data_IF_389133771347
#
_entry.id   IF_389133771347
#
_cell.length_a   1.000
_cell.length_b   1.000
_cell.length_c   1.000
_cell.angle_alpha   90.00
_cell.angle_beta   90.00
_cell.angle_gamma   90.00
#
_symmetry.space_group_name_H-M   'P 1'
#
loop_
_entity.id
_entity.type
_entity.pdbx_description
1 polymer ?
#
# COMPACT_ATOMS: atom_id res chain seq x y z
N UNK A 1 4.96 -6.73 -0.77
CA UNK A 1 3.44 -7.15 -0.72
C UNK A 1 2.40 -7.73 -2.32
N UNK A 2 3.03 -6.82 -3.63
CA UNK A 2 2.84 -7.71 -4.50
C UNK A 2 2.74 -9.02 -4.76
N UNK A 3 4.09 -9.60 -4.65
CA UNK A 3 3.71 -11.19 -4.46
C UNK A 3 3.10 -12.08 -3.81
N UNK A 4 2.60 -11.46 -3.06
CA UNK A 4 1.90 -11.77 -1.55
C UNK A 4 0.25 -11.86 -1.87
N UNK A 5 -0.07 -10.72 -2.53
CA UNK A 5 -1.44 -10.64 -3.23
C UNK A 5 -1.36 -10.99 -5.11
N UNK A 6 -0.72 -11.58 -5.37
CA UNK A 6 -0.92 -11.95 -6.38
C UNK A 6 -2.54 -12.71 -7.03
N UNK A 7 -2.55 -12.26 -7.79
CA UNK A 7 -3.86 -12.77 -8.61
C UNK A 7 -5.28 -11.80 -8.14
N UNK A 8 -4.34 -11.02 -7.02
CA UNK A 8 -5.83 -9.55 -6.98
C UNK A 8 -5.61 -8.76 -7.80
N UNK A 9 -6.53 -7.05 -8.12
CA UNK A 9 -6.18 -6.05 -9.20
C UNK A 9 -5.30 -5.25 -8.25
N UNK A 10 -5.36 -4.85 -6.97
CA UNK A 10 -4.77 -3.87 -6.35
C UNK A 10 -4.11 -4.98 -4.73
N UNK A 11 -2.89 -4.37 -4.64
CA UNK A 11 -2.43 -4.29 -3.57
C UNK A 11 -2.02 -3.13 -2.53
N UNK A 12 -2.16 -3.24 -1.29
CA UNK A 12 -1.54 -2.08 -0.12
C UNK A 12 -0.61 -2.57 0.73
N UNK A 13 -0.09 -1.49 1.38
CA UNK A 13 1.09 -1.31 2.28
C UNK A 13 0.76 -0.34 3.19
N UNK A 14 0.48 -0.80 4.40
CA UNK A 14 0.33 0.03 5.56
C UNK A 14 1.43 0.19 6.46
N UNK A 15 2.01 1.10 7.15
CA UNK A 15 2.69 0.62 8.15
C UNK A 15 4.45 0.75 7.86
N UNK A 16 4.94 0.51 6.68
CA UNK A 16 5.73 0.05 6.40
C UNK A 16 5.87 -1.68 6.06
N UNK A 17 5.08 -2.62 6.53
CA UNK A 17 5.02 -3.98 6.29
C UNK A 17 3.79 -4.51 6.85
N UNK A 18 2.47 -4.01 6.82
CA UNK A 18 0.95 -4.71 6.48
C UNK A 18 0.70 -4.69 5.24
N UNK A 19 0.36 -5.60 4.90
CA UNK A 19 0.25 -5.92 2.89
C UNK A 19 -1.23 -6.27 3.46
N UNK A 20 -2.38 -5.81 2.40
CA UNK A 20 -3.69 -5.66 1.78
C UNK A 20 -4.05 -6.00 0.39
N UNK A 21 -4.79 -6.92 0.12
CA UNK A 21 -5.42 -7.51 -1.27
C UNK A 21 -6.81 -6.96 -1.33
N UNK A 22 -6.88 -6.53 -2.59
CA UNK A 22 -8.20 -6.25 -3.23
C UNK A 22 -8.37 -6.08 -4.43
N UNK A 23 -10.01 -6.22 -5.18
CA UNK A 23 -10.34 -5.83 -6.04
C UNK A 23 -10.80 -4.68 -6.23
N UNK A 24 -11.54 -3.81 -5.51
CA UNK A 24 -12.02 -2.67 -5.36
C UNK A 24 -11.70 -1.71 -4.80
N UNK A 25 -11.49 -0.42 -4.98
CA UNK A 25 -11.17 0.58 -3.72
C UNK A 25 -12.26 1.13 -3.69
N UNK A 26 -12.16 1.75 -2.19
CA UNK A 26 -12.72 2.67 -1.68
C UNK A 26 -12.26 4.26 -1.90
N UNK A 27 -13.02 4.85 -3.03
CA UNK A 27 -12.35 6.17 -3.43
C UNK A 27 -12.60 7.51 -2.52
N UNK A 28 -13.33 7.38 -1.37
CA UNK A 28 -13.49 8.03 -0.32
C UNK A 28 -13.18 8.20 0.46
N UNK A 29 -11.53 7.72 1.24
CA UNK A 29 -10.76 7.59 1.41
C UNK A 29 -9.44 8.05 1.18
N UNK A 30 -9.36 8.89 0.05
CA UNK A 30 -8.08 9.88 -0.49
C UNK A 30 -7.68 10.37 0.63
N UNK A 31 -6.58 10.64 0.69
CA UNK A 31 -5.70 11.67 1.71
C UNK A 31 -4.12 11.98 0.81
N UNK A 32 -3.57 12.99 1.36
CA UNK A 32 -2.30 13.60 0.85
C UNK A 32 -1.17 12.41 0.45
N UNK A 33 -0.54 12.72 -0.21
CA UNK A 33 0.71 11.54 -0.35
C UNK A 33 1.44 11.77 0.70
N UNK A 34 1.61 12.89 1.27
CA UNK A 34 2.67 12.71 2.04
C UNK A 34 2.42 11.99 3.35
N UNK A 35 1.11 11.54 4.09
CA UNK A 35 0.51 10.95 4.65
C UNK A 35 0.95 9.22 4.50
N UNK A 36 1.26 8.79 2.83
CA UNK A 36 1.59 7.47 2.53
C UNK A 36 2.94 7.56 2.32
N UNK A 37 4.21 8.45 3.67
CA UNK A 37 5.59 8.21 3.01
C UNK A 37 6.73 7.05 4.04
N UNK A 38 5.79 6.45 5.07
CA UNK A 38 6.56 5.76 5.58
C UNK A 38 7.64 4.78 4.90
N UNK A 39 8.73 4.19 5.06
CA UNK A 39 9.91 3.54 4.27
C UNK A 39 8.97 2.51 4.42
N UNK A 40 9.16 1.62 3.76
CA UNK A 40 9.50 0.09 3.36
C UNK A 40 10.39 -0.83 4.66
N UNK A 41 10.04 -1.45 5.46
CA UNK A 41 10.66 -2.35 6.67
C UNK A 41 11.89 -3.12 5.96
N UNK A 42 11.33 -3.87 4.29
CA UNK A 42 12.27 -4.75 3.74
C UNK A 42 13.33 -3.93 3.32
N UNK A 43 13.30 -2.39 3.00
CA UNK A 43 14.18 -1.52 2.14
C UNK A 43 13.48 -0.61 2.18
N UNK A 44 14.11 0.11 2.68
CA UNK A 44 14.72 1.86 3.39
C UNK A 44 14.37 2.58 2.01
N UNK A 45 14.11 2.58 0.85
CA UNK A 45 14.68 2.89 -0.31
C UNK A 45 13.21 3.10 -1.09
N UNK A 46 12.04 2.50 -0.50
CA UNK A 46 11.00 1.96 -1.08
C UNK A 46 10.21 3.07 -0.32
N UNK A 47 8.69 3.47 -0.65
CA UNK A 47 7.74 3.92 -0.07
C UNK A 47 6.79 2.82 0.44
N UNK A 48 6.13 2.59 1.73
CA UNK A 48 5.02 1.44 2.00
C UNK A 48 4.12 1.89 2.69
N UNK A 49 3.23 2.87 2.40
CA UNK A 49 2.26 3.52 2.85
C UNK A 49 2.50 4.01 4.22
N UNK A 50 1.69 4.63 4.85
CA UNK A 50 1.86 5.57 6.29
C UNK A 50 0.94 4.65 7.75
N UNK A 51 1.19 5.56 8.66
CA UNK A 51 0.15 5.16 9.69
C UNK A 51 -0.50 5.58 9.89
N UNK A 52 -1.65 4.41 9.91
CA UNK A 52 -2.99 4.37 9.69
C UNK A 52 -3.57 4.67 7.99
N UNK A 53 -2.60 4.56 7.10
CA UNK A 53 -2.83 4.95 5.60
C UNK A 53 -1.70 3.51 4.60
N UNK A 54 -3.06 3.55 3.86
CA UNK A 54 -2.93 2.81 3.02
C UNK A 54 -2.34 3.34 1.73
N UNK A 55 -0.68 2.92 1.14
CA UNK A 55 -0.25 2.93 0.06
C UNK A 55 -0.59 2.09 -0.75
N UNK A 56 -1.12 2.41 -2.23
CA UNK A 56 -2.32 1.21 -3.11
C UNK A 56 -0.99 1.71 -4.69
N UNK A 57 -1.38 0.41 -4.91
CA UNK A 57 -0.65 0.25 -5.92
C UNK A 57 -1.45 -1.64 -6.92
N UNK A 58 -1.59 -1.14 -8.53
CA UNK A 58 -1.87 -1.98 -8.53
C UNK A 58 -1.25 -3.00 -9.87
N UNK A 59 -1.57 -4.38 -9.55
CA UNK A 59 -1.10 -5.24 -10.08
C UNK A 59 -1.49 -5.59 -11.18
N UNK A 60 -0.93 -5.42 -12.33
CA UNK A 60 -1.21 -5.25 -13.66
C UNK A 60 -0.25 -7.06 -14.02
#
# INVERSE_FOLDING_TARGET
CAVLCEGWRYFGVENGNECFCGNELDHTTLTAEDECSTPCTGDSDEVCGGHWHIGVWEDT
#
